data_IF_551174417687
#
_entry.id   IF_551174417687
#
_cell.length_a   1.000
_cell.length_b   1.000
_cell.length_c   1.000
_cell.angle_alpha   90.00
_cell.angle_beta   90.00
_cell.angle_gamma   90.00
#
_symmetry.space_group_name_H-M   'P 1'
#
loop_
_entity.id
_entity.type
_entity.pdbx_description
1 polymer ?
#
# COMPACT_ATOMS: atom_id res chain seq x y z
N UNK A 1 -14.83 -15.69 4.97
CA UNK A 1 -15.76 -16.41 4.53
C UNK A 1 -17.17 -15.90 4.61
N UNK A 2 -17.90 -15.86 3.48
CA UNK A 2 -19.14 -15.21 3.34
C UNK A 2 -20.35 -16.62 3.74
N UNK A 3 -21.10 -16.78 4.11
CA UNK A 3 -21.77 -17.68 4.52
C UNK A 3 -23.44 -17.08 4.66
N UNK A 4 -24.11 -16.99 3.70
CA UNK A 4 -25.73 -16.65 3.42
C UNK A 4 -25.52 -14.96 3.59
N UNK A 5 -24.76 -14.10 3.23
CA UNK A 5 -24.12 -12.48 3.36
C UNK A 5 -23.83 -12.30 4.33
N UNK A 6 -23.18 -12.85 6.17
CA UNK A 6 -22.44 -12.83 6.77
C UNK A 6 -21.35 -13.00 6.68
N UNK A 7 -20.39 -11.46 7.22
CA UNK A 7 -19.14 -12.04 7.67
C UNK A 7 -19.09 -13.21 8.68
N UNK A 8 -17.97 -13.88 8.66
CA UNK A 8 -17.52 -14.73 9.40
C UNK A 8 -16.36 -13.99 10.36
N UNK A 9 -15.63 -14.14 11.37
CA UNK A 9 -14.62 -13.91 12.21
C UNK A 9 -14.32 -14.74 12.98
N UNK A 10 -13.00 -15.58 13.12
CA UNK A 10 -12.10 -16.40 13.70
C UNK A 10 -10.90 -16.07 15.09
N UNK A 11 -10.99 -16.49 16.28
CA UNK A 11 -10.07 -15.66 16.58
C UNK A 11 -9.16 -17.18 17.26
N UNK A 12 -7.86 -16.83 16.76
CA UNK A 12 -6.73 -17.75 17.37
C UNK A 12 -5.96 -17.32 18.49
N UNK A 13 -5.45 -18.29 19.52
CA UNK A 13 -4.66 -17.35 20.16
C UNK A 13 -3.33 -18.21 20.08
N UNK A 14 -2.53 -17.78 19.60
CA UNK A 14 -1.30 -18.32 19.08
C UNK A 14 0.46 -18.16 20.21
N UNK A 15 0.96 -18.88 20.38
CA UNK A 15 2.11 -19.08 21.67
C UNK A 15 3.46 -18.87 20.62
N UNK A 16 3.85 -17.88 21.30
CA UNK A 16 5.62 -17.95 20.68
C UNK A 16 6.00 -16.21 20.63
N UNK A 17 7.51 -16.03 20.00
CA UNK A 17 7.66 -15.04 19.67
C UNK A 17 7.28 -14.14 18.58
N UNK A 18 6.42 -12.84 18.47
CA UNK A 18 6.32 -12.16 17.31
C UNK A 18 7.48 -11.63 17.02
N UNK A 19 7.44 -12.00 15.56
CA UNK A 19 6.94 -11.61 14.56
C UNK A 19 6.54 -13.39 14.13
N UNK A 20 7.10 -14.27 14.21
CA UNK A 20 7.94 -15.17 13.98
C UNK A 20 6.48 -16.39 13.95
N UNK A 21 5.84 -15.81 14.90
CA UNK A 21 4.29 -16.73 15.30
C UNK A 21 3.52 -16.63 13.93
N UNK A 22 3.14 -15.49 13.46
CA UNK A 22 1.57 -14.80 12.17
C UNK A 22 2.24 -15.28 10.94
N UNK A 23 3.26 -15.53 10.84
CA UNK A 23 4.08 -16.01 9.05
C UNK A 23 3.04 -17.41 9.09
N UNK A 24 2.77 -18.42 9.32
CA UNK A 24 2.07 -19.42 8.77
C UNK A 24 0.47 -18.99 8.57
N UNK A 25 0.20 -18.36 9.06
CA UNK A 25 -1.41 -17.47 9.25
C UNK A 25 -1.12 -16.42 7.88
N UNK A 26 -0.25 -15.41 8.25
CA UNK A 26 -0.23 -14.10 6.78
C UNK A 26 0.21 -15.15 5.54
N UNK A 27 0.89 -16.22 5.15
CA UNK A 27 1.15 -16.76 4.30
C UNK A 27 -0.18 -17.92 3.31
N UNK A 28 -1.67 -17.72 4.11
CA UNK A 28 -2.40 -17.95 4.07
C UNK A 28 -3.62 -17.45 3.60
N UNK A 29 -3.50 -16.26 4.21
CA UNK A 29 -4.44 -14.94 3.67
C UNK A 29 -3.88 -14.36 2.40
N UNK A 30 -5.47 -13.78 1.85
CA UNK A 30 -5.34 -12.73 0.65
C UNK A 30 -4.78 -11.61 0.99
N UNK A 31 -4.98 -10.74 2.25
CA UNK A 31 -4.27 -9.32 2.81
C UNK A 31 -4.00 -9.70 4.38
N UNK A 32 -3.30 -9.59 4.31
CA UNK A 32 -2.67 -8.94 6.39
C UNK A 32 -3.09 -7.66 6.77
N UNK A 33 -3.39 -7.47 7.38
CA UNK A 33 -4.34 -6.32 8.04
C UNK A 33 -3.90 -6.05 9.51
N UNK A 34 -2.71 -4.58 9.60
CA UNK A 34 -2.92 -4.19 10.53
C UNK A 34 -3.12 -2.78 11.12
N UNK A 35 -3.71 -2.64 12.20
CA UNK A 35 -4.22 -1.17 12.24
C UNK A 35 -3.15 -0.50 13.04
N UNK A 36 -2.82 0.79 12.51
CA UNK A 36 -1.65 1.36 13.14
C UNK A 36 -2.46 1.83 14.60
N UNK A 37 -1.14 2.05 15.34
CA UNK A 37 -1.45 2.35 16.57
C UNK A 37 -0.35 3.50 17.43
N UNK A 38 -0.41 4.39 18.05
CA UNK A 38 -0.47 5.83 18.64
C UNK A 38 1.37 5.54 18.99
N UNK A 39 1.62 4.22 19.34
CA UNK A 39 3.51 3.69 19.77
C UNK A 39 4.27 3.07 18.42
N UNK A 40 4.08 4.01 17.62
CA UNK A 40 4.74 3.10 15.97
C UNK A 40 6.14 3.25 16.38
N UNK A 41 6.44 3.61 17.02
CA UNK A 41 7.86 3.58 17.86
C UNK A 41 8.16 2.50 18.74
N UNK A 42 7.20 1.44 18.69
CA UNK A 42 7.61 -0.05 19.92
C UNK A 42 8.31 -0.48 18.48
N UNK A 43 9.32 -1.08 18.65
CA UNK A 43 10.12 -1.63 17.57
C UNK A 43 9.20 -3.24 17.17
N UNK A 44 8.16 -4.11 17.96
CA UNK A 44 8.05 -5.11 17.88
C UNK A 44 6.95 -4.95 16.96
N UNK A 45 6.17 -3.48 16.93
CA UNK A 45 5.09 -3.59 15.93
C UNK A 45 5.37 -3.48 14.35
N UNK A 46 7.10 -2.54 14.59
CA UNK A 46 7.58 -2.38 12.98
C UNK A 46 8.16 -3.42 12.88
N UNK A 47 8.31 -4.22 13.34
CA UNK A 47 9.51 -5.23 13.14
C UNK A 47 7.90 -7.22 12.70
N UNK A 48 6.43 -6.64 13.27
CA UNK A 48 5.74 -7.65 12.87
C UNK A 48 5.48 -7.07 11.22
N UNK A 49 5.06 -5.82 11.36
CA UNK A 49 4.53 -5.27 9.96
C UNK A 49 5.63 -5.94 8.65
N UNK A 50 6.93 -5.62 8.96
CA UNK A 50 8.13 -5.91 7.88
C UNK A 50 8.05 -7.33 7.72
N UNK A 51 8.12 -7.88 8.75
CA UNK A 51 7.50 -9.60 8.64
C UNK A 51 6.63 -9.94 7.96
N UNK A 52 5.34 -9.41 8.18
CA UNK A 52 4.32 -9.88 7.69
C UNK A 52 4.33 -9.18 5.85
N UNK A 53 5.02 -8.26 5.69
CA UNK A 53 5.35 -7.66 4.27
C UNK A 53 6.23 -8.58 3.59
N UNK A 54 8.01 -8.75 4.13
CA UNK A 54 8.93 -9.86 3.45
C UNK A 54 8.92 -11.11 2.98
N UNK A 55 7.84 -11.54 4.40
CA UNK A 55 8.23 -12.97 4.64
C UNK A 55 6.66 -13.89 4.33
N UNK A 56 5.90 -13.03 3.76
CA UNK A 56 4.32 -13.78 3.57
C UNK A 56 3.93 -13.87 2.23
N UNK A 57 5.12 -12.81 1.66
CA UNK A 57 4.28 -13.18 0.05
C UNK A 57 2.71 -12.62 -0.36
N UNK A 58 2.42 -11.71 1.30
CA UNK A 58 1.24 -11.27 0.51
C UNK A 58 1.10 -9.70 0.88
N UNK A 59 -0.30 -9.09 0.00
CA UNK A 59 -0.14 -7.80 0.69
C UNK A 59 -0.56 -7.51 1.97
N UNK A 60 0.04 -6.45 2.64
CA UNK A 60 -0.07 -5.89 3.95
C UNK A 60 -0.87 -4.49 3.79
N UNK A 61 -1.88 -4.48 4.73
CA UNK A 61 -2.87 -3.46 4.53
C UNK A 61 -2.65 -2.60 5.74
N UNK A 62 -1.83 -1.54 5.91
CA UNK A 62 -2.19 -0.79 7.30
C UNK A 62 -3.15 0.51 7.13
N UNK A 63 -4.03 0.17 8.18
CA UNK A 63 -5.47 1.16 8.74
C UNK A 63 -4.91 1.70 9.70
N UNK A 64 -5.81 3.30 9.85
CA UNK A 64 -5.99 4.04 11.37
C UNK A 64 -6.64 3.19 12.32
N UNK A 65 -6.81 3.40 13.64
CA UNK A 65 -7.18 3.23 14.27
C UNK A 65 -9.14 4.03 14.35
N UNK A 66 -9.18 4.67 13.30
CA UNK A 66 -10.44 5.11 13.04
C UNK A 66 -11.21 4.62 11.70
N UNK A 67 -12.06 3.67 12.14
CA UNK A 67 -12.25 2.90 10.94
C UNK A 67 -13.12 3.86 9.68
N UNK A 68 -12.44 3.80 8.55
CA UNK A 68 -13.13 4.86 7.64
C UNK A 68 -13.97 4.69 6.86
N UNK A 69 -14.87 5.55 6.29
CA UNK A 69 -16.11 5.29 5.79
C UNK A 69 -16.44 4.66 4.98
N UNK A 70 -15.04 4.95 3.85
CA UNK A 70 -15.07 3.66 2.77
C UNK A 70 -13.57 2.89 2.57
N UNK A 71 -13.69 2.38 2.07
CA UNK A 71 -12.23 1.60 1.52
C UNK A 71 -12.24 1.22 0.15
N UNK A 72 -11.27 1.03 -0.35
CA UNK A 72 -11.09 1.12 -2.02
C UNK A 72 -12.07 0.88 -2.60
N UNK A 73 -12.92 2.59 -2.36
CA UNK A 73 -13.77 2.88 -3.63
C UNK A 73 -12.91 3.69 -4.22
N UNK A 74 -11.73 4.72 -3.67
CA UNK A 74 -11.04 5.58 -4.46
C UNK A 74 -9.79 5.52 -4.36
N UNK A 75 -9.02 4.59 -5.62
CA UNK A 75 -7.75 3.64 -5.31
C UNK A 75 -6.82 4.97 -5.64
N UNK A 76 -5.83 5.36 -4.83
CA UNK A 76 -4.87 5.90 -5.30
C UNK A 76 -3.01 4.72 -5.39
N UNK A 77 -3.05 4.53 -6.97
CA UNK A 77 -1.37 4.01 -7.38
C UNK A 77 -0.68 4.82 -7.09
N UNK A 78 0.40 4.99 -6.00
CA UNK A 78 2.03 5.50 -6.09
C UNK A 78 2.66 4.59 -7.16
N UNK A 79 3.37 5.10 -8.29
CA UNK A 79 3.87 4.39 -9.38
C UNK A 79 5.21 5.54 -9.42
N UNK A 80 6.39 4.42 -9.73
CA UNK A 80 7.58 4.92 -9.68
C UNK A 80 8.56 3.86 -10.69
N UNK A 81 7.71 3.02 -11.30
CA UNK A 81 8.30 1.97 -12.09
C UNK A 81 9.17 0.88 -11.64
N UNK A 82 9.41 0.91 -10.36
CA UNK A 82 9.77 -0.01 -9.44
C UNK A 82 8.87 -2.06 -10.14
N UNK A 83 9.86 -2.66 -9.71
CA UNK A 83 9.27 -4.29 -9.50
C UNK A 83 8.28 -4.33 -8.70
N UNK A 84 8.67 -3.87 -7.05
CA UNK A 84 7.85 -3.79 -6.15
C UNK A 84 6.17 -2.68 -6.22
N UNK A 85 6.47 -1.48 -7.28
CA UNK A 85 5.42 -1.00 -7.49
C UNK A 85 4.37 -2.15 -8.68
N UNK A 86 4.96 -2.81 -9.61
CA UNK A 86 4.16 -3.51 -10.64
C UNK A 86 3.90 -4.78 -9.96
N UNK A 87 4.42 -5.20 -8.89
CA UNK A 87 3.88 -6.05 -8.01
C UNK A 87 2.44 -6.00 -7.38
N UNK A 88 2.48 -4.58 -6.54
CA UNK A 88 1.51 -4.05 -6.04
C UNK A 88 0.49 -3.73 -6.95
N UNK A 89 0.32 -3.52 -7.93
CA UNK A 89 -0.96 -3.61 -8.86
C UNK A 89 -1.22 -4.59 -9.40
N UNK A 90 -0.14 -5.61 -9.61
CA UNK A 90 -0.58 -7.29 -10.07
C UNK A 90 -1.65 -7.72 -8.52
N UNK A 91 -1.13 -7.79 -7.31
CA UNK A 91 -1.59 -7.92 -6.34
C UNK A 91 -2.82 -7.14 -6.15
N UNK A 92 -3.13 -6.27 -6.43
CA UNK A 92 -4.64 -5.07 -6.03
C UNK A 92 -5.57 -5.27 -7.08
N UNK A 93 -5.13 -5.84 -8.51
CA UNK A 93 -6.39 -6.26 -9.72
C UNK A 93 -7.63 -6.25 -8.74
N UNK A 94 -8.07 -7.15 -8.22
CA UNK A 94 -9.31 -7.82 -7.78
C UNK A 94 -9.58 -6.39 -7.18
N UNK A 95 -9.16 -5.43 -6.55
CA UNK A 95 -9.84 -4.15 -6.07
C UNK A 95 -9.72 -2.93 -6.91
N UNK A 96 -9.06 -2.87 -7.69
CA UNK A 96 -8.84 -2.00 -8.71
C UNK A 96 -10.24 -2.18 -9.90
N UNK A 97 -10.20 -3.82 -9.99
CA UNK A 97 -11.63 -3.32 -10.68
C UNK A 97 -12.70 -3.10 -10.05
N UNK A 98 -12.95 -3.20 -8.79
CA UNK A 98 -14.24 -3.11 -7.80
C UNK A 98 -14.28 -1.41 -7.78
N UNK A 99 -13.27 -0.82 -7.72
CA UNK A 99 -13.45 0.42 -7.26
C UNK A 99 -14.03 1.38 -8.46
N UNK A 100 -14.50 2.75 -7.50
CA UNK A 100 -15.33 3.20 -8.41
C UNK A 100 -14.32 4.71 -9.22
N UNK A 101 -13.28 4.40 -8.65
CA UNK A 101 -11.77 5.54 -9.44
C UNK A 101 -10.98 5.05 -9.28
N UNK A 102 -9.72 5.30 -9.74
CA UNK A 102 -8.33 4.73 -9.65
C UNK A 102 -7.35 6.00 -10.49
N UNK A 103 -6.41 6.12 -9.53
CA UNK A 103 -5.49 7.43 -10.22
C UNK A 103 -4.28 6.71 -9.69
N UNK A 104 -3.21 7.16 -10.94
CA UNK A 104 -1.72 6.58 -10.82
C UNK A 104 -1.34 7.98 -10.89
N UNK A 105 -0.42 8.48 -9.72
CA UNK A 105 0.46 9.11 -8.74
C UNK A 105 1.88 8.92 -9.55
N UNK A 106 2.45 9.74 -10.47
CA UNK A 106 3.75 9.73 -10.25
C UNK A 106 4.25 11.42 -9.39
N UNK A 107 5.31 10.96 -8.73
CA UNK A 107 6.18 11.80 -8.19
C UNK A 107 7.20 12.16 -8.74
N UNK A 108 7.41 12.93 -10.38
CA UNK A 108 8.63 13.23 -10.79
C UNK A 108 9.38 13.81 -10.19
N UNK A 109 10.54 13.12 -10.25
CA UNK A 109 12.27 13.34 -9.84
C UNK A 109 12.96 13.81 -11.38
N UNK A 110 13.97 14.83 -11.24
CA UNK A 110 14.47 15.36 -12.57
C UNK A 110 15.12 13.58 -12.91
N UNK A 111 14.95 13.27 -14.07
CA UNK A 111 15.54 12.18 -14.92
C UNK A 111 14.70 10.69 -15.15
N UNK A 112 13.64 10.44 -14.31
CA UNK A 112 12.91 8.86 -14.70
C UNK A 112 11.49 9.19 -15.19
N UNK A 113 11.91 8.85 -16.15
CA UNK A 113 10.56 8.46 -17.15
C UNK A 113 9.69 7.28 -16.68
N UNK A 114 8.58 7.19 -15.98
CA UNK A 114 7.73 6.35 -15.10
C UNK A 114 6.93 6.80 -15.29
N UNK A 115 6.43 6.25 -16.84
CA UNK A 115 5.39 6.65 -18.08
C UNK A 115 3.88 6.11 -16.85
N UNK A 116 2.74 7.45 -16.47
CA UNK A 116 1.85 6.06 -15.61
C UNK A 116 0.85 6.35 -16.87
N UNK A 117 1.19 6.63 -18.26
CA UNK A 117 0.04 6.75 -19.10
C UNK A 117 0.35 4.98 -19.92
N UNK A 118 1.36 4.53 -19.87
CA UNK A 118 1.41 3.41 -20.26
C UNK A 118 1.10 2.88 -19.23
N UNK A 119 1.10 2.32 -18.24
CA UNK A 119 0.65 2.01 -17.07
C UNK A 119 -1.32 2.05 -17.07
N UNK A 120 -1.97 2.93 -17.32
CA UNK A 120 -3.46 3.71 -17.54
C UNK A 120 -3.64 2.35 -18.37
N UNK A 121 -2.92 2.42 -19.80
CA UNK A 121 -3.11 1.75 -20.98
C UNK A 121 -3.52 0.19 -20.67
N UNK A 122 -2.21 -0.51 -19.75
CA UNK A 122 -2.35 -1.66 -19.52
C UNK A 122 -3.48 -2.41 -18.26
N UNK A 123 -3.93 -1.14 -17.69
CA UNK A 123 -5.03 -0.69 -16.78
C UNK A 123 -6.75 -1.39 -17.77
N UNK A 124 -6.66 -0.43 -18.51
CA UNK A 124 -7.68 -0.15 -19.32
C UNK A 124 -7.61 -1.65 -19.82
N UNK A 125 -6.32 -2.03 -20.42
CA UNK A 125 -7.25 -3.81 -21.03
C UNK A 125 -7.02 -4.72 -19.82
N UNK A 126 -7.45 -4.37 -18.86
CA UNK A 126 -7.97 -5.46 -17.24
C UNK A 126 -8.88 -5.13 -17.58
N UNK A 127 -9.78 -4.16 -17.77
CA UNK A 127 -11.27 -3.48 -17.36
C UNK A 127 -11.34 -2.16 -16.14
N UNK A 128 -10.21 -1.75 -16.20
CA UNK A 128 -10.10 -0.58 -14.68
C UNK A 128 -9.38 0.39 -15.45
N UNK A 129 -10.14 1.58 -15.53
CA UNK A 129 -10.10 2.57 -15.91
C UNK A 129 -9.16 3.70 -14.93
N UNK A 130 -8.20 4.40 -15.47
CA UNK A 130 -7.43 4.85 -14.31
C UNK A 130 -6.90 6.23 -14.83
N UNK A 131 -6.85 6.95 -14.11
CA UNK A 131 -6.37 8.34 -14.93
C UNK A 131 -4.58 8.80 -13.98
N UNK A 132 -3.85 9.15 -15.26
CA UNK A 132 -2.57 9.15 -14.87
C UNK A 132 -2.48 10.92 -13.80
N UNK A 133 -2.02 10.92 -13.03
CA UNK A 133 -1.76 12.10 -12.28
C UNK A 133 -0.14 12.59 -11.97
N UNK A 134 0.76 13.49 -13.00
CA UNK A 134 2.02 13.69 -12.44
C UNK A 134 1.95 14.83 -11.30
N UNK A 135 2.88 15.00 -10.75
CA UNK A 135 3.11 16.04 -9.86
C UNK A 135 4.65 16.05 -9.16
N UNK A 136 5.23 17.45 -8.71
CA UNK A 136 6.54 17.54 -8.63
C UNK A 136 6.89 17.58 -7.01
N UNK A 137 7.43 16.46 -6.46
CA UNK A 137 7.93 16.87 -4.64
C UNK A 137 7.86 18.42 -4.29
N UNK A 138 8.80 19.35 -5.90
CA UNK A 138 9.12 20.88 -5.03
C UNK A 138 9.84 21.05 -3.91
N UNK A 139 9.80 21.50 -2.96
CA UNK A 139 10.36 21.51 -1.58
C UNK A 139 10.08 20.69 -0.76
N UNK A 140 8.94 19.89 -0.79
CA UNK A 140 8.10 18.92 0.29
C UNK A 140 8.95 17.14 -0.47
N UNK A 141 8.96 16.23 0.28
CA UNK A 141 8.97 14.81 0.35
C UNK A 141 8.28 14.42 -0.79
N UNK A 142 8.62 13.37 -0.61
CA UNK A 142 7.95 12.77 -1.99
C UNK A 142 6.65 11.71 -1.55
N UNK A 143 6.53 11.57 -0.17
CA UNK A 143 5.42 11.33 0.46
C UNK A 143 4.56 12.36 0.89
N UNK A 144 5.04 13.32 1.04
CA UNK A 144 3.78 14.72 1.65
C UNK A 144 3.53 14.68 0.17
N UNK A 145 4.41 15.21 -0.84
CA UNK A 145 2.78 15.58 -2.00
C UNK A 145 2.44 14.57 -2.85
N UNK A 146 2.91 13.06 -2.03
CA UNK A 146 1.64 11.55 -2.89
C UNK A 146 0.66 11.91 -1.93
N UNK A 147 0.58 12.57 -0.71
CA UNK A 147 -0.41 12.02 0.36
C UNK A 147 -1.05 13.33 0.11
N UNK A 148 -0.44 14.39 -0.05
CA UNK A 148 -1.91 15.68 -0.70
C UNK A 148 -2.15 14.93 -1.88
N UNK A 149 -1.68 15.05 -3.22
CA UNK A 149 -2.32 14.38 -4.20
C UNK A 149 -3.49 13.15 -3.27
N UNK A 150 -3.57 12.46 -2.59
CA UNK A 150 -4.43 11.26 -2.46
C UNK A 150 -5.92 11.80 -1.68
N UNK A 151 -5.29 12.59 -0.99
CA UNK A 151 -6.23 13.86 0.00
C UNK A 151 -7.37 14.32 -1.38
N UNK A 152 -6.26 15.10 -2.23
CA UNK A 152 -6.77 15.98 -3.09
C UNK A 152 -8.03 15.36 -3.93
N UNK A 153 -7.91 14.10 -4.48
CA UNK A 153 -8.43 12.89 -5.45
C UNK A 153 -9.40 12.38 -4.50
N UNK A 154 -9.75 12.58 -2.90
CA UNK A 154 -10.71 12.18 -1.70
C UNK A 154 -10.21 10.61 -2.05
N UNK A 155 -9.02 10.30 -1.83
CA UNK A 155 -8.79 8.90 -1.73
C UNK A 155 -9.12 8.02 -0.47
N UNK A 156 -9.66 6.79 -0.52
CA UNK A 156 -9.43 6.24 0.51
C UNK A 156 -8.41 4.54 0.68
N UNK A 157 -7.67 4.51 -0.15
CA UNK A 157 -6.52 3.66 -0.14
C UNK A 157 -5.92 4.25 -0.81
N UNK A 158 -3.90 4.27 -0.36
CA UNK A 158 -2.87 4.34 -1.46
C UNK A 158 -2.62 2.42 -1.48
N UNK A 159 -2.41 2.82 -2.53
CA UNK A 159 -1.46 1.04 -2.92
C UNK A 159 0.00 1.28 -3.51
N UNK A 160 1.06 0.81 -2.72
CA UNK A 160 2.45 1.23 -2.70
C UNK A 160 3.27 0.20 -3.11
N UNK A 161 4.23 0.00 -3.89
CA UNK A 161 5.51 -1.05 -3.75
C UNK A 161 6.31 -0.51 -2.28
N UNK A 162 6.72 -1.63 -1.84
CA UNK A 162 7.01 -1.18 -0.54
C UNK A 162 8.62 -1.58 -0.57
N UNK A 163 9.63 -0.73 0.16
CA UNK A 163 10.80 -1.14 -0.11
C UNK A 163 11.88 -1.65 -0.97
N UNK A 164 11.12 -0.46 -2.50
CA UNK A 164 12.45 -0.66 -3.56
C UNK A 164 13.53 -0.16 -3.49
N UNK A 165 14.73 -1.15 -4.26
CA UNK A 165 15.58 -0.80 -4.17
C UNK A 165 16.42 0.55 -4.91
N UNK A 166 15.24 1.12 -5.85
CA UNK A 166 16.00 2.19 -6.61
C UNK A 166 16.74 3.37 -6.47
N UNK A 167 17.52 3.34 -5.30
CA UNK A 167 18.58 4.53 -5.28
C UNK A 167 19.51 4.11 -4.50
N UNK A 168 20.81 3.57 -4.81
CA UNK A 168 22.29 3.68 -4.36
C UNK A 168 22.05 4.15 -2.64
N UNK A 169 22.61 2.99 -1.80
CA UNK A 169 23.80 2.62 -1.46
C UNK A 169 23.29 3.38 0.15
N UNK A 170 22.26 4.50 0.68
CA UNK A 170 22.57 4.97 2.05
C UNK A 170 21.27 4.75 3.25
N UNK A 171 20.16 3.98 2.44
CA UNK A 171 18.70 3.96 2.83
C UNK A 171 18.08 2.71 3.07
N UNK A 172 18.47 1.75 4.10
CA UNK A 172 17.96 0.69 3.93
C UNK A 172 16.47 0.59 4.74
N UNK A 173 15.99 1.47 4.51
CA UNK A 173 14.30 1.34 5.36
C UNK A 173 13.78 2.86 4.30
N UNK A 174 12.87 2.60 2.96
CA UNK A 174 12.62 3.12 2.08
C UNK A 174 11.81 4.34 3.29
N UNK A 175 12.14 5.55 3.31
CA UNK A 175 11.79 6.68 3.81
C UNK A 175 10.32 7.25 3.43
N UNK A 176 10.22 7.42 2.14
CA UNK A 176 8.36 7.13 1.38
C UNK A 176 7.48 6.40 2.37
N UNK A 177 8.26 5.04 2.50
CA UNK A 177 7.12 4.29 3.15
C UNK A 177 7.08 4.96 4.80
N UNK A 178 8.28 4.50 5.35
CA UNK A 178 7.57 5.19 6.64
C UNK A 178 6.97 6.10 6.89
N UNK A 179 7.49 7.32 6.19
CA UNK A 179 6.76 8.47 6.27
C UNK A 179 5.00 8.60 5.98
N UNK A 180 4.80 7.51 5.07
CA UNK A 180 3.29 7.37 4.37
C UNK A 180 2.90 5.94 5.92
N UNK A 181 3.41 5.44 6.63
CA UNK A 181 3.24 4.86 7.46
C UNK A 181 2.94 5.58 8.75
N UNK A 182 3.98 6.56 9.13
CA UNK A 182 3.15 7.37 10.18
C UNK A 182 2.63 8.79 10.00
N UNK A 183 2.14 9.09 8.57
CA UNK A 183 1.72 10.14 8.01
C UNK A 183 -0.13 10.34 7.80
N UNK A 184 0.03 9.16 7.23
CA UNK A 184 -1.45 9.00 6.27
C UNK A 184 -2.48 8.38 7.31
N UNK A 185 -3.57 9.46 7.14
CA UNK A 185 -4.84 8.67 7.64
C UNK A 185 -6.14 8.06 6.87
N UNK A 186 -5.43 7.91 5.24
CA UNK A 186 -5.59 6.92 4.87
C UNK A 186 -4.94 5.12 4.09
N UNK A 187 -5.80 4.72 4.34
CA UNK A 187 -5.21 3.33 4.48
C UNK A 187 -4.40 3.00 3.67
N UNK A 188 -2.96 2.34 3.84
CA UNK A 188 -2.10 1.98 2.65
C UNK A 188 -2.04 0.39 2.54
N UNK A 189 -2.08 0.26 1.70
CA UNK A 189 -1.77 -1.42 0.78
C UNK A 189 -0.69 -1.40 0.26
N UNK A 190 0.32 -2.28 0.80
CA UNK A 190 1.67 -2.44 0.35
C UNK A 190 2.26 -3.83 0.18
N UNK A 191 2.72 -3.80 -0.71
CA UNK A 191 3.47 -5.01 -1.40
C UNK A 191 5.11 -4.99 -1.79
N UNK A 192 5.74 -6.36 -1.49
CA UNK A 192 6.76 -6.57 -1.68
C UNK A 192 7.28 -7.15 -2.59
#
# INVERSE_FOLDING_TARGET
RIENGHSSADFEVVMGQLPNAIIPFARIADINIFVRTDNIDDLDWSDLIQTALFDSGRSTLLVSSVVPASIAKRIVIAWNGSAEAARAVAMTMPLLQQAEAVFIITVDDEGDDHNPSKLAATLEMNGVTATPVSTNADQASVSSALIAKAVKVHADMIVIGAYSHNRLGEMIFGGVTRDLQSRSDIPILMVH
#
